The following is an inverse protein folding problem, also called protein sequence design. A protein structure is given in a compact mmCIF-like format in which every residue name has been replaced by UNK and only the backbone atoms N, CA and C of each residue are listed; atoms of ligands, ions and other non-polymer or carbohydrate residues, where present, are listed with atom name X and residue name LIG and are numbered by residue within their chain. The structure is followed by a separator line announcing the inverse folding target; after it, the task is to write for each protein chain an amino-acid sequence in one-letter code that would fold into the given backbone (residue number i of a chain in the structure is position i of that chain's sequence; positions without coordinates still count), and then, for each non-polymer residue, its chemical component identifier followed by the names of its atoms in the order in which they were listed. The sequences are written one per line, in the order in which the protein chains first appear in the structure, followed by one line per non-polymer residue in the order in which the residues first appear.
data_IF_477671135859
#
_entry.id   IF_477671135859
#
_cell.length_a   1.000
_cell.length_b   1.000
_cell.length_c   1.000
_cell.angle_alpha   90.00
_cell.angle_beta   90.00
_cell.angle_gamma   90.00
#
_symmetry.space_group_name_H-M   'P 1'
#
loop_
_entity.id
_entity.type
_entity.pdbx_description
1 polymer ?
#
# COMPACT_ATOMS: atom_id res chain seq x y z
N UNK A 1 -45.97 23.76 -0.78
CA UNK A 1 -45.36 23.94 -2.17
C UNK A 1 -44.18 22.97 -1.61
N UNK A 2 -44.18 21.65 -1.44
CA UNK A 2 -43.32 20.55 -1.37
C UNK A 2 -42.22 19.96 -2.22
N UNK A 3 -41.19 20.09 -1.76
CA UNK A 3 -40.07 18.97 -1.96
C UNK A 3 -39.00 19.00 -3.22
N UNK A 4 -37.93 19.96 -2.99
CA UNK A 4 -36.88 19.61 -3.77
C UNK A 4 -35.32 19.63 -3.01
N UNK A 5 -35.69 18.57 -1.81
CA UNK A 5 -34.36 18.34 -1.05
C UNK A 5 -34.33 17.20 -2.37
N UNK A 6 -33.48 16.74 -3.39
CA UNK A 6 -32.91 15.31 -3.69
C UNK A 6 -32.23 15.38 -5.31
N UNK A 7 -30.76 15.99 -4.41
CA UNK A 7 -30.07 14.49 -4.98
C UNK A 7 -28.49 15.40 -4.11
N UNK A 8 -28.33 14.78 -2.96
CA UNK A 8 -26.94 14.34 -2.25
C UNK A 8 -26.06 14.09 -2.91
N UNK A 9 -25.09 14.45 -4.32
CA UNK A 9 -24.77 14.05 -5.27
C UNK A 9 -23.36 14.13 -4.59
N UNK A 10 -22.85 12.77 -3.96
CA UNK A 10 -21.63 12.39 -3.57
C UNK A 10 -20.37 13.40 -4.87
N UNK A 11 -19.51 14.60 -4.70
CA UNK A 11 -18.37 15.35 -5.39
C UNK A 11 -17.84 13.65 -5.39
N UNK A 12 -17.43 13.76 -6.99
CA UNK A 12 -16.01 12.71 -7.26
C UNK A 12 -15.11 13.15 -7.05
N UNK A 13 -14.90 14.53 -6.88
CA UNK A 13 -13.13 14.69 -6.41
C UNK A 13 -13.27 14.71 -5.07
N UNK A 14 -14.00 14.91 -4.36
CA UNK A 14 -13.66 14.72 -2.47
C UNK A 14 -13.93 13.08 -2.06
N UNK A 15 -14.70 12.42 -3.23
CA UNK A 15 -14.54 10.79 -2.86
C UNK A 15 -13.01 10.07 -3.55
N UNK A 16 -12.61 10.93 -4.25
CA UNK A 16 -11.55 10.49 -4.35
C UNK A 16 -10.25 10.92 -3.28
N UNK A 17 -10.31 12.12 -3.24
CA UNK A 17 -9.26 12.54 -2.02
C UNK A 17 -9.54 12.01 -0.56
N UNK A 18 -11.13 11.28 -0.37
CA UNK A 18 -11.29 10.38 1.12
C UNK A 18 -10.50 8.85 1.10
N UNK A 19 -11.14 8.54 -0.78
CA UNK A 19 -10.10 7.66 -1.28
C UNK A 19 -8.43 6.97 -0.86
N UNK A 20 -7.92 8.46 -1.85
CA UNK A 20 -6.59 8.68 -1.50
C UNK A 20 -5.75 8.87 -0.32
N UNK A 21 -6.56 9.26 0.85
CA UNK A 21 -6.47 9.54 2.44
C UNK A 21 -6.58 7.71 2.84
N UNK A 22 -7.34 7.42 2.58
CA UNK A 22 -7.34 5.96 3.38
C UNK A 22 -6.16 4.89 2.99
N UNK A 23 -6.02 5.03 1.71
CA UNK A 23 -5.31 4.65 0.66
C UNK A 23 -3.61 4.55 1.63
N UNK A 24 -3.26 6.05 1.63
CA UNK A 24 -2.23 6.53 2.36
C UNK A 24 -1.82 6.54 3.54
N UNK A 25 -3.06 6.78 4.53
CA UNK A 25 -3.12 5.89 6.26
C UNK A 25 -2.58 4.20 6.26
N UNK A 26 -3.43 3.32 5.22
CA UNK A 26 -2.89 1.92 5.20
C UNK A 26 -1.53 2.06 4.85
N UNK A 27 -0.94 2.49 3.43
CA UNK A 27 0.00 2.58 3.46
C UNK A 27 1.38 2.80 4.91
N UNK A 28 0.87 4.07 5.33
CA UNK A 28 1.63 4.11 6.51
C UNK A 28 1.76 3.04 7.69
N UNK A 29 0.82 2.57 7.78
CA UNK A 29 0.62 1.48 8.76
C UNK A 29 1.25 0.47 8.50
N UNK A 30 1.39 0.04 7.11
CA UNK A 30 1.83 -1.06 6.76
C UNK A 30 3.83 -0.54 6.52
N UNK A 31 4.02 0.25 6.48
CA UNK A 31 5.23 0.66 6.20
C UNK A 31 5.87 0.66 7.99
N UNK A 32 4.89 1.22 9.03
CA UNK A 32 5.48 1.37 10.76
C UNK A 32 5.20 -0.46 11.13
N UNK A 33 5.01 -1.22 10.12
CA UNK A 33 5.32 -3.14 10.79
C UNK A 33 5.94 -3.42 10.24
N UNK A 34 7.03 -3.07 9.22
CA UNK A 34 7.95 -3.48 8.26
C UNK A 34 8.93 -4.13 9.71
N UNK A 35 9.69 -5.18 9.39
CA UNK A 35 9.55 -6.02 8.17
C UNK A 35 8.68 -6.81 8.82
N UNK A 36 7.69 -7.38 9.29
CA UNK A 36 6.74 -8.26 10.02
C UNK A 36 5.19 -8.05 8.84
N UNK A 37 5.45 -7.46 8.06
CA UNK A 37 3.86 -7.18 6.81
C UNK A 37 4.00 -8.05 5.50
N UNK A 38 2.76 -8.60 6.25
CA UNK A 38 2.23 -9.65 4.97
C UNK A 38 2.71 -8.93 3.36
N UNK A 39 3.37 -9.60 2.48
CA UNK A 39 3.71 -9.05 1.09
C UNK A 39 2.67 -8.79 0.14
N UNK A 40 1.67 -9.71 0.27
CA UNK A 40 0.22 -9.98 -0.43
C UNK A 40 0.00 -8.16 -0.17
N UNK A 41 -0.58 -7.74 1.56
CA UNK A 41 -0.68 -6.64 1.51
C UNK A 41 -0.17 -5.42 0.93
N UNK A 42 1.41 -5.55 1.07
CA UNK A 42 2.55 -4.45 0.24
C UNK A 42 2.10 -4.07 -1.08
N UNK A 43 2.19 -5.50 -1.77
CA UNK A 43 1.66 -5.51 -3.40
C UNK A 43 0.52 -4.64 -4.03
N UNK A 44 -0.60 -5.40 -2.81
CA UNK A 44 -1.96 -4.61 -3.36
C UNK A 44 -1.94 -2.90 -2.78
N UNK A 45 -1.53 -2.57 -1.65
CA UNK A 45 -1.15 -1.04 -1.35
C UNK A 45 -0.32 -0.20 -2.72
N UNK A 46 0.95 -0.92 -2.92
CA UNK A 46 1.28 -0.59 -4.50
C UNK A 46 0.61 -0.10 -5.29
N UNK A 47 -0.28 -1.46 -6.08
CA UNK A 47 -0.99 -0.91 -7.23
C UNK A 47 -1.62 0.17 -7.00
N UNK A 48 -2.82 0.48 -5.99
CA UNK A 48 -3.73 1.78 -5.45
C UNK A 48 -2.80 2.40 -5.17
N UNK A 49 -1.47 2.85 -4.61
CA UNK A 49 -0.30 4.13 -4.86
C UNK A 49 -0.05 4.57 -6.28
N UNK A 50 0.12 3.63 -7.11
CA UNK A 50 0.67 3.55 -8.40
C UNK A 50 -0.88 4.39 -9.20
N UNK A 51 -2.39 3.80 -8.82
CA UNK A 51 -3.08 4.35 -9.22
C UNK A 51 -3.68 5.33 -9.10
N UNK A 52 -3.57 5.78 -7.70
CA UNK A 52 -3.62 7.73 -6.94
C UNK A 52 -2.54 7.92 -8.05
N UNK A 53 -1.79 7.56 -7.88
CA UNK A 53 -0.20 8.70 -9.18
C UNK A 53 -1.20 8.72 -10.50
N UNK A 54 -1.29 7.69 -10.92
CA UNK A 54 -1.34 8.04 -12.71
C UNK A 54 -2.62 9.10 -12.74
N UNK A 55 -3.56 8.65 -12.17
CA UNK A 55 -5.23 10.06 -11.47
C UNK A 55 -4.96 11.20 -11.28
N UNK A 56 -3.64 11.49 -10.24
CA UNK A 56 -2.61 12.86 -10.27
C UNK A 56 -2.47 13.78 -11.58
N UNK A 57 -1.42 12.72 -12.15
CA UNK A 57 -1.03 12.99 -13.65
C UNK A 57 -1.82 13.13 -14.69
N UNK A 58 -3.01 12.77 -14.57
CA UNK A 58 -4.48 13.33 -15.60
C UNK A 58 -4.59 14.32 -15.32
N UNK A 59 -4.63 15.16 -13.96
CA UNK A 59 -5.49 16.62 -13.82
C UNK A 59 -4.46 17.44 -14.12
N UNK A 60 -2.77 16.83 -14.13
CA UNK A 60 -1.90 17.88 -14.97
C UNK A 60 -2.32 18.20 -16.21
N UNK A 61 -3.30 18.72 -16.53
CA UNK A 61 -3.58 19.58 -17.92
C UNK A 61 -2.97 20.71 -18.40
N UNK A 62 -2.31 21.09 -19.14
CA UNK A 62 -1.41 22.29 -19.43
C UNK A 62 -2.15 23.27 -19.53
N UNK A 63 -3.41 23.21 -19.58
CA UNK A 63 -4.50 24.10 -20.07
C UNK A 63 -5.50 24.47 -18.67
N UNK A 64 -5.02 24.10 -18.17
CA UNK A 64 -6.02 23.71 -16.30
C UNK A 64 -5.77 24.49 -15.55
N UNK A 65 -5.62 25.53 -14.59
CA UNK A 65 -5.05 26.65 -13.93
C UNK A 65 -5.34 26.00 -12.64
N UNK A 66 -5.48 24.71 -12.65
CA UNK A 66 -5.56 24.56 -10.99
C UNK A 66 -3.77 24.27 -11.00
N UNK A 67 -3.30 24.79 -9.58
CA UNK A 67 -1.92 25.41 -9.17
C UNK A 67 -0.75 23.96 -9.66
N UNK A 68 -0.22 23.80 -10.72
CA UNK A 68 0.54 22.89 -10.99
C UNK A 68 1.48 22.12 -10.04
N UNK A 69 2.11 23.41 -8.80
CA UNK A 69 2.13 22.82 -7.79
C UNK A 69 1.90 22.54 -6.50
N UNK A 70 0.29 22.34 -6.44
CA UNK A 70 -0.16 21.59 -5.65
C UNK A 70 -0.13 20.01 -6.13
N UNK A 71 -0.50 19.71 -7.20
CA UNK A 71 -0.20 18.40 -8.01
C UNK A 71 0.86 17.98 -8.12
N UNK A 72 2.07 18.84 -8.09
CA UNK A 72 3.07 18.06 -7.67
C UNK A 72 3.57 17.99 -6.07
N UNK A 73 3.04 18.38 -5.72
CA UNK A 73 3.41 18.00 -4.00
C UNK A 73 2.56 17.14 -3.70
N UNK A 74 1.43 17.25 -4.11
CA UNK A 74 0.71 15.41 -3.96
C UNK A 74 1.22 14.77 -5.04
N UNK A 75 2.05 14.15 -5.59
CA UNK A 75 2.59 13.33 -6.82
C UNK A 75 3.78 13.49 -5.61
N UNK A 76 4.48 14.34 -5.02
CA UNK A 76 6.19 14.25 -4.23
C UNK A 76 5.11 13.24 -2.75
N UNK A 77 4.11 13.72 -2.55
CA UNK A 77 3.52 13.03 -1.29
C UNK A 77 3.45 11.49 -1.03
N UNK A 78 2.33 11.02 -2.59
CA UNK A 78 2.39 9.58 -2.70
C UNK A 78 3.29 9.05 -3.15
N UNK A 79 4.63 9.69 -4.05
CA UNK A 79 6.27 9.12 -4.04
C UNK A 79 6.88 8.71 -2.68
N UNK A 80 6.46 9.45 -1.37
CA UNK A 80 6.89 8.99 -0.57
C UNK A 80 6.81 7.34 0.28
N UNK A 81 5.60 7.18 0.16
CA UNK A 81 5.19 5.79 0.07
C UNK A 81 5.54 4.63 -0.39
N UNK A 82 5.41 5.07 -1.97
CA UNK A 82 5.73 4.05 -2.66
C UNK A 82 7.38 3.77 -2.88
N UNK A 83 8.68 4.31 -2.43
CA UNK A 83 9.56 3.75 -2.42
C UNK A 83 9.94 3.08 -1.12
N UNK A 84 9.55 3.35 0.07
CA UNK A 84 9.81 2.03 0.68
C UNK A 84 9.11 0.79 0.83
N UNK A 85 7.67 0.81 0.22
CA UNK A 85 6.97 -0.01 -0.62
C UNK A 85 7.61 -1.08 -1.39
N UNK A 86 7.79 -0.08 -2.48
CA UNK A 86 8.48 -1.19 -3.72
C UNK A 86 10.14 -1.57 -3.20
N UNK A 87 10.93 -1.06 -2.09
CA UNK A 87 11.72 -1.49 -1.66
C UNK A 87 11.56 -2.63 -0.83
N UNK A 88 10.85 -3.02 -0.01
CA UNK A 88 10.52 -3.75 0.25
C UNK A 88 9.83 -5.45 -0.38
N UNK A 89 9.49 -4.92 -1.26
CA UNK A 89 8.86 -5.91 -2.75
C UNK A 89 9.92 -6.45 -3.31
N UNK A 90 10.86 -5.77 -3.52
CA UNK A 90 12.19 -5.54 -4.07
C UNK A 90 13.30 -6.93 -3.33
N UNK A 91 13.19 -6.62 -2.12
CA UNK A 91 14.30 -6.96 -1.07
C UNK A 91 13.61 -7.40 0.32
N UNK A 92 12.32 -8.46 0.17
CA UNK A 92 11.27 -9.05 1.29
C UNK A 92 12.16 -9.46 2.03
N UNK A 93 11.92 -9.40 3.29
CA UNK A 93 12.30 -9.97 4.42
C UNK A 93 12.68 -11.45 4.35
N UNK A 94 13.75 -12.02 4.90
CA UNK A 94 14.28 -13.63 4.70
C UNK A 94 12.96 -14.24 5.32
N UNK A 95 12.10 -15.61 4.89
CA UNK A 95 11.58 -16.05 5.71
C UNK A 95 11.50 -16.58 7.50
N UNK A 96 10.44 -16.26 8.22
CA UNK A 96 11.23 -16.59 9.73
C UNK A 96 11.90 -17.49 9.75
N UNK A 97 11.42 -18.65 9.22
CA UNK A 97 12.29 -19.93 9.27
C UNK A 97 13.49 -19.98 8.31
N UNK A 98 14.16 -19.12 7.97
CA UNK A 98 14.97 -18.98 7.02
C UNK A 98 16.45 -19.44 7.55
N UNK A 99 16.43 -19.42 9.29
CA UNK A 99 17.67 -19.59 10.04
C UNK A 99 17.59 -21.33 10.44
N UNK A 100 16.26 -22.23 9.99
CA UNK A 100 16.28 -23.09 11.11
C UNK A 100 16.86 -23.97 9.70
N UNK A 101 17.93 -24.62 10.47
CA UNK A 101 18.01 -26.19 9.11
C UNK A 101 17.21 -27.03 8.77
N UNK A 102 16.98 -26.88 8.01
CA UNK A 102 16.13 -27.98 6.99
C UNK A 102 16.47 -29.57 7.58
N UNK A 103 16.51 -30.24 8.63
CA UNK A 103 16.51 -31.86 8.79
C UNK A 103 15.64 -32.27 8.08
N UNK A 104 16.45 -33.18 6.95
CA UNK A 104 15.42 -34.36 6.31
C UNK A 104 15.57 -35.49 6.87
N UNK A 105 15.00 -36.12 8.02
CA UNK A 105 15.70 -37.06 8.95
C UNK A 105 14.03 -37.79 9.32
N UNK A 106 12.83 -36.96 8.84
CA UNK A 106 12.31 -37.62 9.38
C UNK A 106 11.08 -38.75 8.35
N UNK A 107 11.48 -40.23 8.71
CA UNK A 107 10.42 -40.60 8.00
C UNK A 107 9.02 -40.58 8.35
N UNK A 108 8.08 -40.81 7.61
CA UNK A 108 6.81 -40.56 7.47
C UNK A 108 5.84 -40.72 8.98
N UNK A 109 5.68 -39.79 10.01
CA UNK A 109 4.59 -39.36 11.24
C UNK A 109 5.66 -39.21 11.97
N UNK A 110 6.20 -38.07 11.82
CA UNK A 110 7.87 -37.48 12.62
C UNK A 110 7.46 -36.35 12.48
N UNK A 111 7.59 -35.44 13.49
CA UNK A 111 7.54 -33.96 13.73
C UNK A 111 9.17 -33.39 12.93
N UNK A 112 9.22 -32.90 11.44
CA UNK A 112 9.69 -32.53 11.02
C UNK A 112 10.93 -31.10 11.73
N UNK A 113 11.07 -31.12 12.85
CA UNK A 113 11.70 -30.18 13.87
C UNK A 113 12.15 -31.31 14.99
N UNK A 114 13.53 -30.91 15.56
CA UNK A 114 14.03 -30.71 16.63
C UNK A 114 14.19 -29.23 16.75
N UNK A 115 13.31 -28.98 18.06
CA UNK A 115 13.70 -27.71 18.71
C UNK A 115 14.54 -28.31 19.64
N UNK A 116 15.74 -27.63 19.80
CA UNK A 116 16.61 -28.28 21.27
C UNK A 116 16.08 -26.78 22.39
N UNK A 117 15.77 -27.08 23.50
CA UNK A 117 15.37 -26.55 24.37
C UNK A 117 16.28 -26.06 25.57
N UNK A 118 17.90 -26.16 25.42
CA UNK A 118 18.52 -25.93 26.33
C UNK A 118 18.90 -24.47 27.11
#
# INVERSE_FOLDING_TARGET
MSDGQGQGRHDPIYQFFTQSHKITSEAQFIIDLFPNTDLAAVERIVHQLIANRTILHSFNDPSDTTSIEDIEELLTFVNGFLLPLENFLAHPPPAPSAHLPRIHTGLPGRPRYDIDLQ
#
